data_IF_181818786591
#
_entry.id   IF_181818786591
#
_cell.length_a   1.000
_cell.length_b   1.000
_cell.length_c   1.000
_cell.angle_alpha   90.00
_cell.angle_beta   90.00
_cell.angle_gamma   90.00
#
_symmetry.space_group_name_H-M   'P 1'
#
loop_
_entity.id
_entity.type
_entity.pdbx_description
1 polymer ?
#
# COMPACT_ATOMS: atom_id res chain seq x y z
N UNK A 1 -0.55 8.04 14.45
CA UNK A 1 0.33 7.37 13.32
C UNK A 1 1.38 6.58 13.61
N UNK A 2 1.21 5.20 13.47
CA UNK A 2 2.37 3.97 13.60
C UNK A 2 3.27 3.56 12.74
N UNK A 3 4.71 2.91 12.62
CA UNK A 3 5.13 2.64 11.59
C UNK A 3 6.23 1.28 11.44
N UNK A 4 5.61 0.15 10.64
CA UNK A 4 6.20 -1.11 10.64
C UNK A 4 7.28 -1.26 10.21
N UNK A 5 7.68 -2.28 10.06
CA UNK A 5 8.44 -2.91 9.19
C UNK A 5 8.41 -3.80 8.17
N UNK A 6 7.42 -4.32 7.69
CA UNK A 6 7.44 -4.67 6.20
C UNK A 6 5.60 -4.59 6.28
N UNK A 7 5.32 -4.77 4.89
CA UNK A 7 4.17 -4.46 3.83
C UNK A 7 4.36 -6.13 3.41
N UNK A 8 2.54 -6.13 3.43
CA UNK A 8 2.35 -7.96 2.47
C UNK A 8 1.21 -7.68 1.74
N UNK A 9 1.43 -7.99 0.45
CA UNK A 9 0.64 -7.57 -0.77
C UNK A 9 0.15 -9.27 -1.16
N UNK A 10 -1.15 -9.64 -0.70
CA UNK A 10 -1.65 -10.78 -1.10
C UNK A 10 -2.37 -10.97 -2.28
N UNK A 11 -1.89 -12.38 -3.45
CA UNK A 11 -2.37 -12.32 -4.68
C UNK A 11 -2.40 -13.59 -4.75
N UNK A 12 -3.41 -14.16 -5.72
CA UNK A 12 -3.50 -15.48 -6.67
C UNK A 12 -2.90 -15.21 -7.76
N UNK A 13 -2.33 -16.67 -7.83
CA UNK A 13 -1.58 -16.99 -8.77
C UNK A 13 -2.52 -17.97 -10.43
N UNK A 14 -1.69 -17.80 -11.47
CA UNK A 14 -2.48 -18.48 -12.16
C UNK A 14 -3.12 -19.66 -12.10
N UNK A 15 -2.50 -20.65 -11.42
CA UNK A 15 -2.91 -21.83 -11.02
C UNK A 15 -3.92 -21.63 -9.58
N UNK A 16 -4.50 -20.68 -9.22
CA UNK A 16 -5.72 -20.35 -8.29
C UNK A 16 -5.29 -20.61 -6.80
N UNK A 17 -3.89 -20.52 -7.00
CA UNK A 17 -3.02 -20.77 -5.56
C UNK A 17 -2.92 -19.32 -5.21
N UNK A 18 -3.19 -19.35 -3.27
CA UNK A 18 -2.55 -18.07 -3.01
C UNK A 18 -1.30 -17.79 -2.70
N UNK A 19 -0.92 -16.85 -2.69
CA UNK A 19 1.09 -16.34 -2.70
C UNK A 19 0.43 -14.97 -2.31
N UNK A 20 1.92 -14.73 -1.50
CA UNK A 20 2.38 -13.48 -0.67
C UNK A 20 3.22 -12.70 -0.98
N UNK A 21 3.43 -11.35 -1.27
CA UNK A 21 4.99 -10.42 -1.78
C UNK A 21 4.52 -9.99 -0.22
N UNK A 22 6.09 -9.81 -0.25
CA UNK A 22 6.69 -9.21 1.34
C UNK A 22 7.37 -7.76 0.85
N UNK A 23 7.33 -6.52 1.24
CA UNK A 23 7.85 -5.60 0.63
C UNK A 23 8.61 -5.02 2.15
N UNK A 24 9.91 -4.68 2.57
CA UNK A 24 10.55 -4.00 3.22
C UNK A 24 11.43 -3.15 3.04
N UNK A 25 10.78 -1.60 3.64
CA UNK A 25 11.72 -0.82 3.45
C UNK A 25 13.32 -1.05 3.79
N UNK A 26 13.50 -1.98 4.75
CA UNK A 26 15.00 -1.87 5.08
C UNK A 26 15.99 -2.62 4.40
N UNK A 27 15.27 -3.36 3.14
CA UNK A 27 16.05 -4.03 2.44
C UNK A 27 16.68 -3.41 1.27
N UNK A 28 17.73 -3.97 0.53
CA UNK A 28 18.72 -3.14 -0.60
C UNK A 28 17.85 -2.70 -1.52
N UNK A 29 16.56 -2.98 -2.21
CA UNK A 29 15.20 -3.13 -3.17
C UNK A 29 14.10 -3.03 -2.72
N UNK A 30 13.74 -1.96 -1.97
CA UNK A 30 11.97 -2.11 -1.48
C UNK A 30 11.38 -0.86 -2.65
N UNK A 31 11.87 -1.61 -4.02
CA UNK A 31 10.70 -1.11 -5.42
C UNK A 31 9.64 -1.53 -5.50
N UNK A 32 8.32 -0.94 -5.98
CA UNK A 32 7.40 -1.53 -6.16
C UNK A 32 6.89 -1.40 -7.84
N UNK A 33 6.11 -2.11 -8.35
CA UNK A 33 5.54 -1.51 -9.70
C UNK A 33 3.89 -1.52 -9.50
N UNK A 34 3.37 0.00 -9.44
CA UNK A 34 2.12 0.16 -9.52
C UNK A 34 1.58 0.42 -10.86
N UNK A 35 0.17 0.08 -11.16
CA UNK A 35 -0.78 0.06 -12.42
C UNK A 35 -0.81 1.41 -12.57
N UNK A 36 -0.06 2.29 -13.34
CA UNK A 36 -0.27 3.72 -14.01
C UNK A 36 -1.76 3.74 -13.98
N UNK A 37 -1.61 5.77 -14.15
CA UNK A 37 -3.01 6.00 -14.86
C UNK A 37 -2.46 5.73 -16.41
N UNK A 38 -4.02 5.53 -17.31
CA UNK A 38 -4.32 5.14 -18.62
C UNK A 38 -3.40 6.31 -19.36
N UNK A 39 -3.38 7.69 -19.09
CA UNK A 39 -2.47 8.45 -19.93
C UNK A 39 -0.93 8.70 -19.57
N UNK A 40 -0.58 7.52 -18.89
CA UNK A 40 1.16 7.49 -19.00
C UNK A 40 1.42 6.42 -20.24
N UNK A 41 2.67 7.14 -21.00
CA UNK A 41 3.95 6.49 -21.89
C UNK A 41 4.27 4.86 -21.18
N UNK A 42 4.00 4.47 -19.98
CA UNK A 42 4.56 3.26 -19.56
C UNK A 42 3.20 2.43 -18.98
N UNK A 43 3.05 1.31 -18.68
CA UNK A 43 2.17 0.83 -18.41
C UNK A 43 1.89 0.64 -16.35
N UNK A 44 3.00 0.55 -15.72
CA UNK A 44 3.40 0.81 -14.43
C UNK A 44 3.84 2.26 -14.30
N UNK A 45 3.88 2.67 -12.65
CA UNK A 45 5.01 3.71 -12.08
C UNK A 45 5.78 2.93 -11.15
N UNK A 46 6.99 3.27 -11.01
CA UNK A 46 7.99 2.31 -9.98
C UNK A 46 8.38 3.59 -9.24
N UNK A 47 8.37 2.76 -7.77
CA UNK A 47 8.23 3.71 -6.80
C UNK A 47 9.05 2.83 -5.57
N UNK A 48 9.92 3.78 -4.90
CA UNK A 48 10.54 3.28 -3.74
C UNK A 48 10.34 3.47 -2.49
N UNK A 49 9.58 2.61 -1.63
CA UNK A 49 8.74 2.10 -0.66
C UNK A 49 9.87 2.70 0.64
N UNK A 50 9.74 4.18 1.56
CA UNK A 50 9.98 4.23 2.28
C UNK A 50 10.05 4.14 3.71
N UNK A 51 8.47 4.24 3.82
CA UNK A 51 8.05 3.75 5.24
C UNK A 51 6.66 2.96 4.57
N UNK A 52 6.24 2.31 5.97
CA UNK A 52 5.11 1.68 5.94
C UNK A 52 4.56 1.55 7.55
N UNK A 53 2.87 2.67 7.10
CA UNK A 53 2.77 3.16 8.17
C UNK A 53 0.90 2.77 8.57
N UNK A 54 0.55 2.72 9.51
CA UNK A 54 -1.15 2.48 9.58
C UNK A 54 -1.40 3.64 10.71
N UNK A 55 -2.86 3.62 10.24
CA UNK A 55 -3.35 4.97 11.70
C UNK A 55 -4.76 4.80 11.33
N UNK A 56 -5.09 4.69 12.80
CA UNK A 56 -6.77 5.04 13.02
C UNK A 56 -7.35 6.60 12.83
N UNK A 57 -8.00 6.70 11.74
CA UNK A 57 -8.61 7.31 11.07
C UNK A 57 -10.30 7.68 11.63
N UNK A 58 -10.80 8.53 11.88
CA UNK A 58 -12.11 9.19 12.30
C UNK A 58 -12.51 10.30 10.95
N UNK A 59 -13.59 9.75 10.40
CA UNK A 59 -14.12 10.63 9.38
C UNK A 59 -14.91 11.82 9.97
N UNK A 60 -14.62 13.02 10.51
CA UNK A 60 -14.98 13.67 10.77
C UNK A 60 -15.93 14.96 9.75
N UNK A 61 -16.33 14.65 8.80
CA UNK A 61 -16.84 15.38 7.71
C UNK A 61 -18.47 14.99 7.74
N UNK A 62 -18.89 16.44 7.27
CA UNK A 62 -20.23 16.25 6.71
C UNK A 62 -21.32 15.32 6.04
N UNK A 63 -20.04 14.89 5.18
CA UNK A 63 -20.29 13.35 4.54
C UNK A 63 -19.95 12.10 4.92
N UNK A 64 -19.52 12.30 6.27
CA UNK A 64 -18.58 11.11 6.73
C UNK A 64 -19.90 9.84 6.96
N UNK A 65 -19.83 8.92 6.26
CA UNK A 65 -21.08 7.61 6.63
C UNK A 65 -21.03 7.50 7.72
N UNK A 66 -19.83 7.13 8.30
CA UNK A 66 -19.47 6.40 10.20
C UNK A 66 -18.31 7.62 10.65
N UNK A 67 -18.66 8.11 11.84
CA UNK A 67 -17.64 8.33 12.59
C UNK A 67 -16.75 7.34 13.42
N UNK A 68 -16.72 5.95 13.38
CA UNK A 68 -16.08 5.25 13.82
C UNK A 68 -14.40 5.60 13.37
N UNK A 69 -13.58 4.72 14.27
CA UNK A 69 -11.91 5.25 13.81
C UNK A 69 -11.96 3.45 13.24
N UNK A 70 -11.64 4.33 11.89
CA UNK A 70 -10.86 3.30 11.09
C UNK A 70 -9.69 2.95 10.76
N UNK A 71 -9.28 1.80 10.39
CA UNK A 71 -7.24 1.35 10.83
C UNK A 71 -7.34 1.26 9.34
N UNK A 72 -6.65 2.52 8.31
CA UNK A 72 -5.91 2.58 7.35
C UNK A 72 -4.69 2.31 7.17
N UNK A 73 -3.98 1.67 6.02
CA UNK A 73 -2.56 1.56 6.30
C UNK A 73 -2.35 2.33 4.95
N UNK A 74 -1.27 3.01 5.07
CA UNK A 74 -0.82 3.90 3.69
C UNK A 74 0.98 3.39 3.70
N UNK A 75 1.28 3.73 2.36
CA UNK A 75 2.78 3.37 2.32
C UNK A 75 3.33 4.99 2.05
N UNK A 76 4.73 5.39 2.40
CA UNK A 76 5.21 6.49 2.31
C UNK A 76 6.01 6.22 0.94
N UNK A 77 6.28 6.44 -0.16
CA UNK A 77 7.17 6.54 -1.26
C UNK A 77 7.52 7.30 -2.19
N UNK A 78 8.79 7.21 -2.93
CA UNK A 78 9.28 8.11 -3.75
C UNK A 78 9.19 7.31 -4.79
#
# INVERSE_FOLDING_TARGET
>A
IYKHKNFRINYTTYDLRRSQDCVNPRSEAPDIMVLAHEDSDHPYWYTRVLGVFHANICHSGLRSRDPSPQHIEFLFIR
#
